data_IF_337950282820
#
_entry.id   IF_337950282820
#
_cell.length_a   1.000
_cell.length_b   1.000
_cell.length_c   1.000
_cell.angle_alpha   90.00
_cell.angle_beta   90.00
_cell.angle_gamma   90.00
#
_symmetry.space_group_name_H-M   'P 1'
#
loop_
_entity.id
_entity.type
_entity.pdbx_description
1 polymer ?
#
# COMPACT_ATOMS: atom_id res chain seq x y z
N UNK A 1 -7.33 3.45 -16.29
CA UNK A 1 -6.63 2.77 -15.41
C UNK A 1 -7.14 1.97 -14.51
N UNK A 2 -7.95 1.42 -14.14
CA UNK A 2 -8.63 0.44 -14.18
C UNK A 2 -8.25 -1.03 -14.20
N UNK A 3 -7.80 -1.15 -15.53
CA UNK A 3 -7.38 -2.30 -16.05
C UNK A 3 -5.95 -2.58 -15.47
N UNK A 4 -4.89 -1.68 -15.33
CA UNK A 4 -3.72 -1.46 -14.69
C UNK A 4 -3.62 -2.13 -12.76
N UNK A 5 -5.13 -1.56 -12.59
CA UNK A 5 -5.18 -1.64 -11.11
C UNK A 5 -5.82 -3.57 -11.36
N UNK A 6 -6.30 -3.60 -12.03
CA UNK A 6 -6.54 -5.34 -11.96
C UNK A 6 -5.87 -6.36 -12.68
N UNK A 7 -4.79 -5.74 -13.52
CA UNK A 7 -3.19 -6.52 -13.38
C UNK A 7 -2.39 -7.08 -12.06
N UNK A 8 -2.43 -5.69 -11.11
CA UNK A 8 -2.19 -5.56 -10.17
C UNK A 8 -2.86 -6.53 -8.84
N UNK A 9 -4.08 -6.27 -8.93
CA UNK A 9 -4.57 -7.40 -8.12
C UNK A 9 -4.44 -8.89 -8.88
N UNK A 10 -4.29 -9.41 -10.07
CA UNK A 10 -3.99 -10.46 -10.88
C UNK A 10 -2.78 -11.06 -10.04
N UNK A 11 -1.66 -9.89 -10.06
CA UNK A 11 -0.34 -10.43 -9.40
C UNK A 11 -0.34 -10.90 -7.91
N UNK A 12 -1.18 -10.14 -7.40
CA UNK A 12 -1.31 -10.26 -5.67
C UNK A 12 -2.07 -11.57 -5.98
N UNK A 13 -2.95 -12.00 -6.02
CA UNK A 13 -3.11 -13.53 -6.45
C UNK A 13 -2.28 -14.73 -6.74
N UNK A 14 -1.44 -14.13 -7.28
CA UNK A 14 -0.47 -15.28 -7.50
C UNK A 14 0.59 -15.18 -6.52
N UNK A 15 0.75 -14.50 -5.49
CA UNK A 15 1.77 -13.49 -4.94
C UNK A 15 2.33 -13.44 -5.52
N UNK A 16 2.48 -12.63 -6.26
CA UNK A 16 3.70 -12.09 -7.12
C UNK A 16 3.82 -10.29 -5.96
N UNK A 17 3.86 -10.06 -5.18
CA UNK A 17 3.76 -9.12 -4.51
C UNK A 17 5.38 -8.02 -4.62
N UNK A 18 6.47 -7.91 -5.06
CA UNK A 18 6.62 -6.97 -5.58
C UNK A 18 6.54 -6.67 -6.84
N UNK A 19 6.06 -7.43 -8.05
CA UNK A 19 5.48 -7.15 -9.35
C UNK A 19 3.90 -6.53 -8.66
N UNK A 20 3.26 -6.76 -8.57
CA UNK A 20 1.94 -6.19 -8.12
C UNK A 20 2.32 -4.83 -7.68
N UNK A 21 3.07 -4.36 -6.35
CA UNK A 21 3.64 -2.88 -6.07
C UNK A 21 4.27 -2.15 -7.09
N UNK A 22 4.94 -2.51 -7.89
CA UNK A 22 5.66 -2.33 -9.46
C UNK A 22 4.44 -1.50 -9.77
N UNK A 23 3.29 -2.21 -10.57
CA UNK A 23 2.12 -1.75 -10.93
C UNK A 23 1.15 -0.95 -10.86
N UNK A 24 0.96 -1.10 -9.27
CA UNK A 24 0.21 -0.06 -8.64
C UNK A 24 0.80 1.31 -8.24
N UNK A 25 2.28 1.08 -8.38
CA UNK A 25 3.24 2.34 -8.73
C UNK A 25 3.11 3.07 -9.61
N UNK A 26 3.20 2.73 -10.91
CA UNK A 26 3.08 3.13 -12.49
C UNK A 26 1.18 3.69 -12.43
N UNK A 27 0.67 2.84 -11.64
CA UNK A 27 -0.78 3.56 -11.81
C UNK A 27 -1.07 4.67 -11.08
N UNK A 28 -0.17 5.05 -10.03
CA UNK A 28 0.21 6.38 -9.38
C UNK A 28 0.59 7.08 -10.10
N UNK A 29 1.55 6.87 -10.96
CA UNK A 29 2.44 8.10 -11.23
C UNK A 29 1.37 8.37 -12.47
N UNK A 30 0.96 7.48 -12.91
CA UNK A 30 0.32 7.84 -14.25
C UNK A 30 -1.62 8.84 -13.55
N UNK A 31 -1.48 8.35 -12.29
CA UNK A 31 -2.45 9.54 -12.33
C UNK A 31 -2.21 10.34 -11.96
N UNK A 32 -1.02 10.57 -10.79
CA UNK A 32 -0.09 12.35 -11.29
C UNK A 32 0.45 13.03 -12.40
N UNK A 33 0.50 12.43 -13.15
CA UNK A 33 1.01 12.66 -14.32
C UNK A 33 -0.61 13.32 -15.35
N UNK A 34 -1.53 12.25 -15.64
CA UNK A 34 -2.71 12.76 -16.17
C UNK A 34 -3.25 14.18 -15.63
N UNK A 35 -3.35 14.50 -14.51
CA UNK A 35 -3.79 15.59 -13.76
C UNK A 35 -4.98 15.29 -13.45
N UNK A 36 -5.55 14.18 -13.15
CA UNK A 36 -6.93 13.53 -13.55
C UNK A 36 -7.28 13.31 -12.37
N UNK A 37 -8.24 13.91 -10.99
CA UNK A 37 -8.05 13.33 -9.78
C UNK A 37 -9.23 12.04 -9.65
N UNK A 38 -8.92 11.26 -10.05
CA UNK A 38 -9.75 9.93 -9.72
C UNK A 38 -9.53 9.27 -8.24
N UNK A 39 -9.58 9.76 -7.15
CA UNK A 39 -9.68 9.86 -5.86
C UNK A 39 -10.20 8.50 -5.14
N UNK A 40 -10.81 7.60 -5.74
CA UNK A 40 -11.49 6.09 -5.49
C UNK A 40 -10.47 5.31 -6.19
N UNK A 41 -10.16 5.86 -7.74
CA UNK A 41 -8.65 4.54 -7.60
C UNK A 41 -7.48 4.59 -7.26
N UNK A 42 -7.38 5.92 -6.87
CA UNK A 42 -5.59 6.50 -6.23
C UNK A 42 -6.38 5.55 -4.70
N UNK A 43 -7.32 5.58 -3.94
CA UNK A 43 -7.67 5.04 -2.86
C UNK A 43 -7.25 3.74 -2.46
N UNK A 44 -8.10 3.09 -3.67
CA UNK A 44 -8.24 1.91 -3.98
C UNK A 44 -6.46 1.24 -4.56
N UNK A 45 -5.77 1.83 -5.02
CA UNK A 45 -4.23 1.52 -5.39
C UNK A 45 -3.63 1.73 -4.44
N UNK A 46 -3.81 2.51 -3.72
CA UNK A 46 -2.97 2.81 -2.02
C UNK A 46 -2.95 2.18 -1.04
N UNK A 47 -4.13 1.23 -1.30
CA UNK A 47 -4.74 0.16 0.10
C UNK A 47 -4.16 -0.99 -0.28
N UNK A 48 -4.21 -0.88 -1.90
CA UNK A 48 -3.54 -2.63 -2.44
C UNK A 48 -2.36 -2.40 -2.64
N UNK A 49 -1.53 -1.40 -2.50
CA UNK A 49 -0.32 -1.40 -3.04
C UNK A 49 0.43 -1.66 -0.89
N UNK A 50 -0.57 -1.03 -0.12
CA UNK A 50 0.24 -1.23 1.04
C UNK A 50 0.01 -2.11 1.53
N UNK A 51 -0.88 -3.18 1.04
CA UNK A 51 -1.30 -4.38 1.40
C UNK A 51 -0.28 -5.51 1.12
N UNK A 52 0.28 -5.18 -0.54
CA UNK A 52 1.30 -6.14 -1.40
C UNK A 52 2.73 -6.28 -0.94
N UNK A 53 2.39 -4.52 0.12
CA UNK A 53 4.16 -4.49 0.79
C UNK A 53 4.44 -5.30 2.21
N UNK A 54 2.84 -5.03 3.01
CA UNK A 54 2.92 -5.85 3.91
C UNK A 54 3.03 -7.13 3.93
N UNK A 55 2.45 -8.25 2.95
CA UNK A 55 2.29 -8.94 2.42
C UNK A 55 3.46 -10.35 1.89
N UNK A 56 4.28 -9.33 1.44
CA UNK A 56 5.83 -9.85 1.01
C UNK A 56 6.78 -10.24 2.12
N UNK A 57 7.07 -11.61 1.75
CA UNK A 57 7.91 -12.57 2.57
C UNK A 57 9.33 -11.55 3.07
N UNK A 58 9.59 -12.07 4.56
CA UNK A 58 10.80 -11.11 5.20
C UNK A 58 12.04 -10.78 4.69
N UNK A 59 12.31 -11.54 3.40
CA UNK A 59 13.94 -11.34 2.45
C UNK A 59 13.08 -10.16 1.54
N UNK A 60 12.16 -9.66 1.02
CA UNK A 60 11.75 -8.80 0.55
C UNK A 60 10.96 -7.60 0.98
N UNK A 61 10.43 -7.97 2.17
CA UNK A 61 9.97 -6.68 2.98
C UNK A 61 10.79 -6.15 3.78
N UNK A 62 11.67 -5.06 3.67
CA UNK A 62 12.33 -4.10 4.33
C UNK A 62 11.82 -3.18 5.31
N UNK A 63 12.25 -3.03 6.38
CA UNK A 63 11.84 -1.70 7.13
C UNK A 63 11.18 -0.59 6.61
N UNK A 64 11.85 -0.02 5.43
CA UNK A 64 11.36 0.88 4.19
C UNK A 64 10.45 0.88 3.56
N UNK A 65 10.05 -0.96 2.83
CA UNK A 65 8.67 -1.17 2.51
C UNK A 65 7.37 -1.23 2.97
N UNK A 66 7.86 -1.61 4.34
CA UNK A 66 6.55 -1.22 5.89
C UNK A 66 6.60 0.33 6.21
N UNK A 67 7.27 0.98 6.06
CA UNK A 67 7.43 2.33 6.36
C UNK A 67 6.27 3.23 5.37
N UNK A 68 6.88 2.60 3.92
CA UNK A 68 5.83 3.16 2.69
C UNK A 68 4.53 2.51 2.99
N UNK A 69 4.28 1.57 3.42
CA UNK A 69 3.23 0.82 3.76
C UNK A 69 2.57 1.84 4.42
N UNK A 70 2.67 2.16 5.72
CA UNK A 70 2.04 3.23 6.75
C UNK A 70 1.93 3.99 5.96
N UNK A 71 2.68 4.95 5.13
CA UNK A 71 3.14 5.98 4.26
C UNK A 71 1.27 6.67 3.67
N UNK A 72 1.35 5.29 2.80
CA UNK A 72 -0.12 4.47 2.15
C UNK A 72 -1.30 4.54 2.67
N UNK A 73 -1.03 4.08 3.65
CA UNK A 73 -2.67 3.88 4.32
C UNK A 73 -2.63 5.53 5.11
N UNK A 74 -1.99 6.03 5.32
CA UNK A 74 -1.81 7.41 6.09
C UNK A 74 -2.92 8.37 4.89
N UNK A 75 -1.97 8.15 4.11
CA UNK A 75 -2.75 9.29 2.63
C UNK A 75 -3.97 8.77 2.65
N UNK A 76 -4.55 7.49 2.82
CA UNK A 76 -6.19 7.12 2.72
C UNK A 76 -6.71 7.94 3.40
N UNK A 77 -6.33 7.48 5.07
CA UNK A 77 -6.67 7.98 6.31
C UNK A 77 -7.31 9.42 6.34
N UNK A 78 -6.23 10.15 5.44
CA UNK A 78 -6.05 11.73 5.56
C UNK A 78 -7.11 12.28 4.60
N UNK A 79 -7.79 11.36 3.63
CA UNK A 79 -8.69 11.80 2.71
C UNK A 79 -10.34 10.79 3.14
N UNK A 80 -9.99 9.98 3.57
CA UNK A 80 -10.86 9.05 4.12
C UNK A 80 -10.74 8.58 5.29
N UNK A 81 -11.36 9.41 6.47
CA UNK A 81 -11.10 8.77 7.87
C UNK A 81 -12.40 7.57 8.33
N UNK A 82 -12.95 7.42 7.38
CA UNK A 82 -13.86 6.20 7.59
C UNK A 82 -13.25 4.89 7.10
N UNK A 83 -12.20 4.74 6.47
CA UNK A 83 -11.62 3.72 5.48
C UNK A 83 -11.11 2.27 6.95
N UNK A 84 -12.06 1.96 7.31
CA UNK A 84 -11.49 0.85 8.58
C UNK A 84 -10.16 -0.30 7.96
N UNK A 85 -9.92 -0.35 6.65
CA UNK A 85 -9.19 -1.24 5.75
C UNK A 85 -7.80 -0.32 6.08
N UNK A 86 -7.70 1.18 5.79
CA UNK A 86 -6.17 1.51 5.92
C UNK A 86 -6.04 1.85 7.31
N UNK A 87 -6.78 2.08 8.27
CA UNK A 87 -6.20 1.45 9.62
C UNK A 87 -5.72 0.12 10.22
N UNK A 88 -6.55 -0.77 9.67
CA UNK A 88 -6.13 -2.14 9.98
C UNK A 88 -4.62 -2.46 9.65
N UNK A 89 -4.27 -2.01 7.90
CA UNK A 89 -2.54 -2.02 7.80
C UNK A 89 -2.12 -1.02 7.94
N UNK A 90 -2.28 -0.01 8.72
CA UNK A 90 -1.15 0.95 9.16
C UNK A 90 -0.84 0.65 10.33
N UNK A 91 -2.26 -0.34 10.93
CA UNK A 91 -1.62 -0.85 12.60
C UNK A 91 -0.77 -2.49 12.65
N UNK A 92 -0.73 -3.10 11.18
CA UNK A 92 0.15 -4.38 11.08
C UNK A 92 1.16 -4.41 10.67
N UNK A 93 1.42 -2.75 9.74
CA UNK A 93 2.82 -2.41 9.37
C UNK A 93 3.45 -1.86 10.26
N UNK A 94 3.02 -1.30 11.17
CA UNK A 94 3.88 -1.22 12.84
C UNK A 94 4.28 -1.59 12.83
N UNK A 95 3.58 -3.22 13.43
CA UNK A 95 3.68 -4.36 14.03
C UNK A 95 4.73 -5.19 13.61
N UNK A 96 4.88 -5.47 12.20
CA UNK A 96 6.17 -5.94 11.16
C UNK A 96 7.00 -5.38 11.69
N UNK A 97 7.32 -3.99 11.61
CA UNK A 97 8.28 -3.34 12.25
C UNK A 97 8.96 -3.39 13.18
N UNK A 98 8.24 -4.10 14.29
CA UNK A 98 8.71 -3.79 15.50
C UNK A 98 8.61 -2.89 16.31
N UNK A 99 8.00 -2.33 15.65
CA UNK A 99 7.50 -0.74 17.05
C UNK A 99 7.04 -0.51 17.81
N UNK A 100 6.71 -1.78 18.04
CA UNK A 100 6.13 -2.45 19.38
C UNK A 100 6.64 -2.83 20.38
N UNK A 101 8.11 -3.42 19.93
CA UNK A 101 9.79 -3.86 20.56
C UNK A 101 10.30 -2.29 21.62
N UNK A 102 9.80 -1.31 20.67
CA UNK A 102 10.71 0.09 21.46
C UNK A 102 10.06 -0.10 22.27
N UNK A 103 10.26 -0.22 23.71
CA UNK A 103 10.03 0.27 25.27
C UNK A 103 10.69 1.68 24.61
N UNK A 104 10.02 2.92 25.29
CA UNK A 104 11.19 4.12 26.19
C UNK A 104 12.65 3.74 27.05
N UNK A 105 13.42 3.84 27.06
CA UNK A 105 14.47 3.21 27.81
C UNK A 105 14.58 5.14 28.92
#
# INVERSE_FOLDING_TARGET
>A
MEAMKNEGNALFQQQRFAEAVHVYTSVLNKLQESGTIDERLETAVRLNRAWARIQMPNGESGEATLAEAEQDCSRVIAKDASCVKAFYRRALARERRGLWKRRPH
#
